data_IF_667027490367
#
_entry.id   IF_667027490367
#
_cell.length_a   1.000
_cell.length_b   1.000
_cell.length_c   1.000
_cell.angle_alpha   90.00
_cell.angle_beta   90.00
_cell.angle_gamma   90.00
#
_symmetry.space_group_name_H-M   'P 1'
#
loop_
_entity.id
_entity.type
_entity.pdbx_description
1 polymer ?
#
# COMPACT_ATOMS: atom_id res chain seq x y z
N UNK A 1 29.70 -44.71 47.59
CA UNK A 1 29.08 -43.26 46.99
C UNK A 1 28.91 -42.80 45.58
N UNK A 2 28.49 -43.68 44.70
CA UNK A 2 28.73 -43.29 43.26
C UNK A 2 27.59 -43.76 42.58
N UNK A 3 26.31 -43.96 42.85
CA UNK A 3 25.38 -44.19 42.39
C UNK A 3 24.75 -43.18 42.13
N UNK A 4 25.00 -41.62 42.92
CA UNK A 4 23.54 -41.05 42.83
C UNK A 4 24.22 -39.82 41.39
N UNK A 5 25.42 -40.19 41.27
CA UNK A 5 25.28 -38.97 39.84
C UNK A 5 24.95 -39.10 38.79
N UNK A 6 24.38 -40.14 38.55
CA UNK A 6 24.33 -40.46 36.81
C UNK A 6 22.81 -40.52 36.80
N UNK A 7 21.44 -39.84 37.85
CA UNK A 7 20.48 -39.83 37.53
C UNK A 7 19.92 -38.64 37.21
N UNK A 8 20.67 -37.29 37.63
CA UNK A 8 20.45 -35.78 37.32
C UNK A 8 20.57 -35.79 36.17
N UNK A 9 21.93 -36.45 35.65
CA UNK A 9 22.43 -35.62 34.06
C UNK A 9 21.39 -36.02 32.81
N UNK A 10 20.34 -37.05 33.48
CA UNK A 10 19.31 -37.14 31.71
C UNK A 10 18.52 -36.11 32.32
N UNK A 11 18.06 -35.57 33.56
CA UNK A 11 16.91 -34.81 33.59
C UNK A 11 17.55 -33.49 33.04
N UNK A 12 18.69 -33.30 32.80
CA UNK A 12 19.65 -31.69 32.75
C UNK A 12 19.39 -31.81 30.97
N UNK A 13 19.93 -32.79 30.44
CA UNK A 13 19.95 -32.98 28.79
C UNK A 13 18.51 -33.17 28.35
N UNK A 14 17.38 -33.05 28.90
CA UNK A 14 16.17 -32.99 28.20
C UNK A 14 15.43 -31.61 28.68
N UNK A 15 15.54 -31.30 29.64
CA UNK A 15 15.57 -29.54 29.50
C UNK A 15 16.40 -28.52 28.85
N UNK A 16 17.88 -28.80 29.00
CA UNK A 16 18.42 -28.21 27.64
C UNK A 16 18.12 -28.04 26.50
N UNK A 17 17.34 -29.66 25.88
CA UNK A 17 16.67 -29.89 24.37
C UNK A 17 15.55 -29.11 24.53
N UNK A 18 14.52 -28.88 25.22
CA UNK A 18 13.44 -28.21 25.11
C UNK A 18 13.48 -26.77 25.03
N UNK A 19 14.55 -26.07 25.98
CA UNK A 19 14.95 -24.62 26.04
C UNK A 19 15.21 -24.82 24.19
N UNK A 20 16.43 -25.60 23.70
CA UNK A 20 17.02 -25.09 22.12
C UNK A 20 16.05 -24.92 21.51
N UNK A 21 14.84 -26.09 21.48
CA UNK A 21 13.63 -26.38 20.79
C UNK A 21 12.81 -24.83 20.81
N UNK A 22 12.60 -24.30 22.22
CA UNK A 22 11.83 -23.47 22.30
C UNK A 22 12.23 -21.95 22.02
N UNK A 23 13.57 -21.69 21.54
CA UNK A 23 14.89 -20.56 21.58
C UNK A 23 14.35 -20.92 20.00
N UNK A 24 14.64 -22.27 18.95
CA UNK A 24 14.70 -22.52 17.90
C UNK A 24 13.10 -22.28 17.10
N UNK A 25 12.19 -22.49 17.55
CA UNK A 25 10.99 -21.97 17.49
C UNK A 25 10.07 -20.93 17.48
N UNK A 26 11.08 -19.58 18.15
CA UNK A 26 10.92 -18.60 18.21
C UNK A 26 11.32 -18.21 17.11
N UNK A 27 12.71 -18.06 16.54
CA UNK A 27 13.38 -17.67 15.59
C UNK A 27 12.44 -17.86 14.69
N UNK A 28 12.45 -18.84 14.54
CA UNK A 28 11.31 -20.06 13.36
C UNK A 28 10.37 -18.73 12.88
N UNK A 29 9.41 -18.84 14.19
CA UNK A 29 7.61 -17.78 13.90
C UNK A 29 8.09 -16.46 13.86
N UNK A 30 9.23 -15.89 14.10
CA UNK A 30 9.80 -14.76 14.09
C UNK A 30 10.06 -14.37 12.72
N UNK A 31 10.71 -15.23 12.16
CA UNK A 31 11.20 -15.17 10.62
C UNK A 31 9.94 -15.37 9.71
N UNK A 32 9.29 -16.39 9.80
CA UNK A 32 8.26 -16.39 8.94
C UNK A 32 7.13 -15.17 9.18
N UNK A 33 6.57 -14.30 10.10
CA UNK A 33 5.84 -13.48 10.56
C UNK A 33 6.89 -12.08 9.33
N UNK A 34 8.17 -12.06 9.70
CA UNK A 34 8.46 -11.09 8.47
C UNK A 34 8.49 -11.89 7.26
N UNK A 35 8.67 -12.40 6.89
CA UNK A 35 8.26 -12.97 5.42
C UNK A 35 6.81 -12.38 5.27
N UNK A 36 5.52 -12.72 5.81
CA UNK A 36 4.30 -12.38 5.89
C UNK A 36 3.89 -10.95 5.59
N UNK A 37 4.96 -10.41 6.26
CA UNK A 37 4.72 -8.67 6.38
C UNK A 37 5.20 -8.12 4.84
N UNK A 38 6.34 -8.75 4.69
CA UNK A 38 7.17 -7.75 3.54
C UNK A 38 5.97 -8.11 2.36
N UNK A 39 5.76 -9.81 2.02
CA UNK A 39 4.64 -9.83 1.28
C UNK A 39 3.18 -9.09 1.20
N UNK A 40 2.31 -8.16 2.07
CA UNK A 40 1.40 -7.18 2.74
C UNK A 40 2.39 -6.26 2.66
N UNK A 41 3.46 -6.08 2.51
CA UNK A 41 3.77 -4.37 2.07
C UNK A 41 4.36 -4.43 0.69
N UNK A 42 4.97 -5.57 -0.38
CA UNK A 42 4.25 -5.62 -1.22
C UNK A 42 2.98 -5.46 -2.20
N UNK A 43 1.96 -5.93 -1.36
CA UNK A 43 1.01 -5.70 -2.04
C UNK A 43 0.03 -4.69 -1.88
N UNK A 44 0.47 -3.68 -0.63
CA UNK A 44 0.42 -2.50 -0.30
C UNK A 44 0.68 -1.51 -1.53
N UNK A 45 2.21 -1.73 -1.73
CA UNK A 45 3.05 -0.71 -2.66
C UNK A 45 2.34 -1.05 -3.75
N UNK A 46 1.78 -2.38 -4.56
CA UNK A 46 1.25 -2.79 -6.25
C UNK A 46 -0.17 -2.23 -5.54
N UNK A 47 -0.88 -1.84 -4.75
CA UNK A 47 -2.40 -1.13 -4.25
C UNK A 47 -1.98 0.05 -4.73
N UNK A 48 -1.41 0.81 -4.32
CA UNK A 48 -1.11 2.00 -4.23
C UNK A 48 -0.79 3.02 -5.61
N UNK A 49 0.22 2.05 -6.37
CA UNK A 49 0.35 2.49 -8.39
C UNK A 49 -1.11 2.51 -8.58
N UNK A 50 -1.84 1.40 -8.06
CA UNK A 50 -2.84 0.73 -9.39
C UNK A 50 -4.03 1.53 -8.95
N UNK A 51 -4.08 2.33 -7.40
CA UNK A 51 -4.81 3.75 -7.09
C UNK A 51 -4.35 5.24 -7.34
N UNK A 52 -3.40 5.33 -8.02
CA UNK A 52 -3.03 6.35 -8.66
C UNK A 52 -3.14 6.65 -10.59
N UNK A 53 -2.92 5.10 -10.59
CA UNK A 53 -3.50 4.72 -12.31
C UNK A 53 -5.35 4.95 -12.17
N UNK A 54 -5.81 4.46 -11.85
CA UNK A 54 -7.41 4.32 -11.94
C UNK A 54 -7.36 6.10 -11.32
N UNK A 55 -6.95 6.39 -10.38
CA UNK A 55 -7.65 7.69 -10.56
C UNK A 55 -6.93 8.89 -11.61
N UNK A 56 -5.80 8.78 -12.10
CA UNK A 56 -5.29 9.34 -13.49
C UNK A 56 -6.20 9.29 -14.64
N UNK A 57 -6.32 7.80 -14.94
CA UNK A 57 -7.50 7.62 -15.89
C UNK A 57 -8.96 8.24 -15.54
N UNK A 58 -9.62 8.20 -14.79
CA UNK A 58 -10.71 9.06 -14.63
C UNK A 58 -10.61 10.32 -14.42
N UNK A 59 -9.71 11.28 -13.92
CA UNK A 59 -9.55 12.11 -14.29
C UNK A 59 -9.51 13.03 -15.81
N UNK A 60 -8.44 12.28 -16.24
CA UNK A 60 -7.95 12.61 -18.13
C UNK A 60 -9.37 12.53 -18.88
N UNK A 61 -10.58 11.74 -18.48
CA UNK A 61 -11.77 11.62 -19.22
C UNK A 61 -12.53 12.45 -18.77
N UNK A 62 -12.34 12.98 -17.49
CA UNK A 62 -13.52 13.79 -16.93
C UNK A 62 -13.14 15.79 -16.87
N UNK A 63 -12.27 15.57 -17.58
CA UNK A 63 -11.63 17.46 -17.23
C UNK A 63 -11.53 17.60 -15.97
N UNK A 64 -11.42 19.21 -15.87
CA UNK A 64 -11.08 19.78 -14.80
C UNK A 64 -12.12 20.34 -14.14
N UNK A 65 -13.17 20.04 -13.64
CA UNK A 65 -14.11 20.20 -12.54
C UNK A 65 -14.01 19.58 -11.32
N UNK A 66 -14.61 20.49 -10.44
CA UNK A 66 -14.44 20.23 -9.03
C UNK A 66 -15.13 18.66 -8.42
N UNK A 67 -16.14 18.63 -9.00
CA UNK A 67 -16.52 17.33 -8.68
C UNK A 67 -15.75 16.01 -9.53
N UNK A 68 -15.21 16.15 -10.54
CA UNK A 68 -14.41 15.12 -11.43
C UNK A 68 -13.17 14.86 -10.27
N UNK A 69 -12.55 16.31 -9.85
CA UNK A 69 -10.91 15.61 -9.05
C UNK A 69 -11.46 14.73 -7.74
N UNK A 70 -13.55 15.08 -7.06
CA UNK A 70 -13.39 14.54 -5.76
C UNK A 70 -13.93 13.21 -6.42
N UNK A 71 -14.30 12.53 -7.62
CA UNK A 71 -14.62 11.00 -8.26
C UNK A 71 -13.41 10.56 -8.38
N UNK A 72 -12.42 11.33 -8.96
CA UNK A 72 -10.92 10.94 -9.62
C UNK A 72 -10.26 9.97 -7.67
N UNK A 73 -10.42 11.01 -6.97
CA UNK A 73 -9.99 10.79 -5.31
C UNK A 73 -10.69 9.65 -4.71
N UNK A 74 -12.17 9.37 -4.99
CA UNK A 74 -12.76 8.26 -4.65
C UNK A 74 -12.46 7.39 -5.27
N UNK A 75 -12.22 7.50 -6.56
CA UNK A 75 -11.53 6.01 -7.51
C UNK A 75 -10.69 5.46 -7.12
N UNK A 76 -9.89 6.42 -7.01
CA UNK A 76 -8.36 5.99 -6.18
C UNK A 76 -8.61 4.59 -4.76
N UNK A 77 -9.71 5.63 -3.67
CA UNK A 77 -9.85 4.68 -2.42
C UNK A 77 -10.53 4.03 -2.35
N UNK A 78 -11.58 4.02 -3.14
CA UNK A 78 -12.49 3.04 -3.21
C UNK A 78 -13.11 2.32 -4.24
N UNK A 79 -12.65 2.48 -5.24
CA UNK A 79 -12.72 2.14 -6.58
C UNK A 79 -13.82 2.51 -7.48
N UNK A 80 -14.65 3.67 -6.80
CA UNK A 80 -15.84 3.95 -7.66
C UNK A 80 -16.09 5.18 -6.99
N UNK A 81 -17.03 6.20 -8.02
CA UNK A 81 -17.22 7.96 -8.33
C UNK A 81 -17.64 8.08 -6.60
N UNK A 82 -18.84 7.56 -6.40
CA UNK A 82 -19.48 7.73 -5.22
C UNK A 82 -18.89 7.88 -3.91
N UNK A 83 -17.79 7.36 -3.70
CA UNK A 83 -17.21 7.23 -2.80
C UNK A 83 -17.43 6.20 -1.17
N UNK A 84 -18.19 5.29 -2.04
CA UNK A 84 -18.76 4.39 -0.54
C UNK A 84 -18.12 3.15 -0.91
N UNK A 85 -18.08 1.84 0.62
CA UNK A 85 -17.75 1.31 0.87
C UNK A 85 -16.35 1.32 1.45
N UNK A 86 -15.37 0.11 1.70
CA UNK A 86 -14.42 0.54 2.48
C UNK A 86 -13.12 0.55 1.14
N UNK A 87 -12.21 1.63 1.79
CA UNK A 87 -11.00 2.04 0.83
C UNK A 87 -10.40 0.07 0.45
N UNK A 88 -9.64 0.24 -1.04
CA UNK A 88 -8.97 -0.63 -1.58
C UNK A 88 -7.87 -1.18 -0.91
N UNK A 89 -7.17 0.05 -0.71
CA UNK A 89 -5.72 -0.15 0.84
C UNK A 89 -6.45 0.82 2.23
N UNK A 90 -6.12 -0.47 3.11
CA UNK A 90 -6.02 0.00 4.21
C UNK A 90 -5.62 1.50 4.39
N UNK A 91 -6.55 1.97 5.81
CA UNK A 91 -5.98 3.18 6.01
C UNK A 91 -5.87 4.91 4.95
N UNK A 92 -5.49 4.21 3.59
CA UNK A 92 -5.61 4.76 2.82
C UNK A 92 -6.83 6.13 2.32
N UNK A 93 -7.00 7.51 2.54
CA UNK A 93 -8.09 8.23 2.66
C UNK A 93 -7.80 9.21 1.54
N UNK A 94 -9.26 9.62 0.95
CA UNK A 94 -9.23 10.65 0.03
C UNK A 94 -8.05 12.38 -0.16
N UNK A 95 -7.67 12.64 1.58
CA UNK A 95 -7.34 13.50 2.54
C UNK A 95 -5.45 13.28 1.14
N UNK A 96 -5.05 12.07 1.41
CA UNK A 96 -3.87 11.77 0.83
C UNK A 96 -3.68 11.59 -0.96
N UNK A 97 -4.47 11.83 -1.38
CA UNK A 97 -4.71 11.84 -3.09
C UNK A 97 -4.59 13.07 -3.44
N UNK A 98 -4.05 13.53 -4.42
CA UNK A 98 -3.96 14.95 -5.18
C UNK A 98 -3.99 14.67 -6.33
N UNK A 99 -5.02 15.26 -6.58
CA UNK A 99 -4.73 15.02 -8.52
C UNK A 99 -4.59 16.80 -8.80
N UNK A 100 -3.08 16.81 -9.93
CA UNK A 100 -2.92 17.98 -10.35
C UNK A 100 -3.31 17.90 -12.23
N UNK A 101 -3.59 18.81 -12.64
CA UNK A 101 -3.60 19.36 -13.97
C UNK A 101 -2.75 20.57 -14.49
N UNK A 102 -2.05 20.09 -15.52
CA UNK A 102 -0.96 20.85 -16.24
C UNK A 102 -1.68 20.86 -17.53
N UNK A 103 -1.27 22.44 -18.47
CA UNK A 103 -2.03 22.84 -19.47
C UNK A 103 -2.89 22.66 -20.17
N UNK A 104 -4.22 21.56 -19.62
CA UNK A 104 -5.21 20.81 -19.63
C UNK A 104 -6.29 21.68 -20.71
N UNK A 105 -5.96 22.94 -20.27
CA UNK A 105 -7.31 23.44 -21.39
C UNK A 105 -6.79 23.50 -22.89
N UNK A 106 -5.44 23.50 -22.91
CA UNK A 106 -4.94 23.44 -24.31
C UNK A 106 -5.00 22.58 -25.13
N UNK A 107 -5.61 21.44 -25.10
CA UNK A 107 -5.88 20.22 -25.51
C UNK A 107 -4.84 19.27 -25.66
N UNK A 108 -4.01 19.39 -24.75
CA UNK A 108 -2.94 18.61 -24.99
C UNK A 108 -2.66 18.43 -23.35
N UNK A 109 -3.03 18.93 -21.88
CA UNK A 109 -2.80 18.79 -20.88
C UNK A 109 -1.93 17.28 -19.94
N UNK A 110 -1.64 17.60 -19.04
CA UNK A 110 -1.29 16.25 -18.07
C UNK A 110 -1.94 16.19 -16.87
N UNK A 111 -2.31 15.66 -16.44
CA UNK A 111 -2.93 15.17 -14.97
C UNK A 111 -2.09 14.04 -14.53
N UNK A 112 -1.75 14.67 -13.21
CA UNK A 112 -1.24 13.69 -12.50
C UNK A 112 -1.76 13.22 -11.41
N UNK A 113 -2.12 11.99 -10.59
CA UNK A 113 -2.41 11.47 -9.61
C UNK A 113 -1.19 11.11 -8.92
N UNK A 114 -1.49 11.52 -7.78
CA UNK A 114 -0.45 10.88 -6.67
C UNK A 114 -0.96 10.60 -5.11
N UNK A 115 -0.47 9.73 -4.61
CA UNK A 115 -0.38 9.21 -3.49
C UNK A 115 0.36 9.68 -2.07
N UNK A 116 0.54 10.83 -1.14
CA UNK A 116 1.60 11.07 -0.67
C UNK A 116 1.25 10.74 0.94
N UNK A 117 2.13 10.39 1.83
CA UNK A 117 2.31 10.16 2.90
C UNK A 117 1.27 8.97 3.73
N UNK A 118 1.26 7.87 3.13
CA UNK A 118 0.83 6.70 3.37
C UNK A 118 1.93 5.99 4.46
N UNK A 119 1.35 5.75 5.22
CA UNK A 119 1.98 4.75 6.33
C UNK A 119 1.74 3.57 6.91
N UNK A 120 2.23 2.79 6.21
CA UNK A 120 2.68 1.59 6.77
C UNK A 120 3.04 0.79 8.08
N UNK A 121 1.94 0.53 8.80
CA UNK A 121 2.49 0.05 10.12
C UNK A 121 2.62 -1.98 10.12
N UNK A 122 3.42 -1.88 10.56
CA UNK A 122 4.01 -3.73 10.78
C UNK A 122 3.23 -4.27 11.88
N UNK A 123 2.74 -5.27 11.65
CA UNK A 123 1.76 -6.45 12.39
C UNK A 123 3.22 -7.13 12.91
N UNK A 124 4.12 -6.96 13.92
CA UNK A 124 4.89 -8.08 14.34
C UNK A 124 5.27 -8.24 15.75
N UNK A 125 4.42 -9.72 16.36
CA UNK A 125 4.54 -10.06 17.48
C UNK A 125 6.12 -9.00 18.33
N UNK A 126 5.67 -8.71 19.21
CA UNK A 126 6.74 -7.38 20.05
C UNK A 126 6.97 -6.05 19.33
N UNK A 127 6.83 -5.88 17.99
CA UNK A 127 7.50 -4.60 17.68
C UNK A 127 6.11 -4.61 16.70
N UNK A 128 5.83 -3.33 17.20
CA UNK A 128 4.58 -2.06 16.01
C UNK A 128 5.42 -1.21 15.98
N UNK A 129 6.18 -1.11 14.77
CA UNK A 129 6.54 -0.01 14.03
C UNK A 129 5.98 0.77 13.02
N UNK A 130 5.97 1.70 12.51
CA UNK A 130 5.30 2.51 11.09
C UNK A 130 6.11 3.28 10.72
N UNK A 131 6.26 2.61 8.64
CA UNK A 131 7.01 3.24 8.04
C UNK A 131 6.62 4.37 7.05
N UNK A 132 6.48 5.34 6.57
CA UNK A 132 6.07 5.97 5.67
C UNK A 132 6.78 5.55 4.61
N UNK A 133 5.69 5.56 3.24
CA UNK A 133 6.10 4.97 2.12
C UNK A 133 6.35 5.99 1.25
N UNK A 134 7.35 5.98 0.18
CA UNK A 134 7.02 7.09 -0.72
C UNK A 134 6.02 7.80 -1.48
N UNK A 135 5.86 8.70 -1.85
CA UNK A 135 4.83 9.31 -2.84
C UNK A 135 4.76 8.59 -4.41
N UNK A 136 4.01 7.83 -4.63
CA UNK A 136 3.36 7.23 -5.94
C UNK A 136 2.64 8.29 -6.75
N UNK A 137 3.04 8.10 -8.02
CA UNK A 137 2.73 9.30 -8.83
C UNK A 137 2.51 8.37 -10.06
N UNK A 138 1.19 8.34 -10.69
CA UNK A 138 0.96 8.59 -12.31
C UNK A 138 0.59 9.87 -12.97
N UNK A 139 1.18 10.21 -14.00
CA UNK A 139 0.88 11.00 -14.95
C UNK A 139 0.50 10.34 -16.35
N UNK A 140 -0.77 11.08 -16.95
CA UNK A 140 -1.57 10.55 -18.41
C UNK A 140 -1.72 11.90 -18.75
N UNK A 141 -1.45 11.85 -20.14
CA UNK A 141 -1.56 13.27 -21.28
C UNK A 141 -3.03 13.30 -21.68
N UNK A 142 -3.49 14.12 -21.58
CA UNK A 142 -4.75 13.96 -21.94
C UNK A 142 -4.77 13.83 -23.83
N UNK A 143 -5.07 13.12 -24.07
CA UNK A 143 -4.88 12.69 -25.61
C UNK A 143 -6.51 13.59 -25.76
N UNK A 144 -6.50 14.31 -26.68
CA UNK A 144 -7.66 14.94 -27.77
C UNK A 144 -8.37 13.72 -28.26
N UNK A 145 -9.44 12.93 -27.18
CA UNK A 145 -10.26 11.84 -27.52
C UNK A 145 -11.67 12.86 -28.21
N UNK A 146 -11.43 13.10 -29.67
CA UNK A 146 -12.22 13.66 -30.04
C UNK A 146 -12.90 14.85 -30.35
N UNK A 147 -12.14 16.17 -29.71
CA UNK A 147 -12.25 17.62 -29.92
C UNK A 147 -11.73 17.63 -31.73
N UNK A 148 -12.94 17.66 -32.29
CA UNK A 148 -12.86 18.43 -33.98
C UNK A 148 -12.82 19.48 -33.75
N UNK A 149 -11.87 20.48 -34.02
CA UNK A 149 -11.48 21.88 -33.92
C UNK A 149 -12.60 22.51 -34.81
N UNK A 150 -13.49 23.22 -34.50
CA UNK A 150 -14.66 23.76 -35.13
C UNK A 150 -13.78 25.01 -36.58
N UNK A 151 -13.53 24.43 -37.65
CA UNK A 151 -13.05 25.07 -38.60
C UNK A 151 -13.90 26.39 -38.28
N UNK A 152 -13.43 27.31 -38.05
CA UNK A 152 -14.12 28.80 -38.29
C UNK A 152 -14.40 29.28 -39.66
N UNK A 153 -15.33 29.36 -40.56
CA UNK A 153 -14.92 29.76 -41.91
C UNK A 153 -14.47 31.32 -42.18
#
# INVERSE_FOLDING_TARGET
MKAMRAKNMKGDERGAALLEFAIGSTIFVSAMFGVLEVGRMLWVHNSLVDATRRAARYAVNQGMSTGAQTAAKNMAVYGNTAGTGQPLVPDLTTAQVKITYQNFELGGGTVTAEVEAYDFSFVLPLVSRTMRLPAYKTSLTAENAGYVPTVIP
#
